data_IF_204738461022
#
_entry.id   IF_204738461022
#
_cell.length_a   1.000
_cell.length_b   1.000
_cell.length_c   1.000
_cell.angle_alpha   90.00
_cell.angle_beta   90.00
_cell.angle_gamma   90.00
#
_symmetry.space_group_name_H-M   'P 1'
#
loop_
_entity.id
_entity.type
_entity.pdbx_description
1 polymer ?
#
# COMPACT_ATOMS: atom_id res chain seq x y z
N UNK A 1 -2.22 4.52 23.70
CA UNK A 1 -3.40 4.39 22.35
C UNK A 1 -3.47 3.79 21.91
N UNK A 2 -4.02 3.19 21.14
CA UNK A 2 -4.44 1.90 20.29
C UNK A 2 -3.44 2.14 18.70
N UNK A 3 -3.26 0.84 18.55
CA UNK A 3 -2.75 1.28 16.73
C UNK A 3 -3.79 -0.09 15.58
N UNK A 4 -3.55 0.22 14.51
CA UNK A 4 -4.31 -0.89 13.54
C UNK A 4 -3.31 -0.90 12.62
N UNK A 5 -3.09 -2.54 12.68
CA UNK A 5 -2.21 -3.14 11.42
C UNK A 5 -3.07 -3.42 10.31
N UNK A 6 -2.96 -3.47 9.52
CA UNK A 6 -3.75 -3.29 7.55
C UNK A 6 -2.62 -4.38 7.15
N UNK A 7 -3.03 -5.33 6.88
CA UNK A 7 -2.07 -6.65 6.49
C UNK A 7 -3.07 -7.19 5.15
N UNK A 8 -1.80 -7.39 3.80
CA UNK A 8 -2.44 -7.87 2.91
C UNK A 8 -1.72 -9.05 2.75
N UNK A 9 -2.13 -10.12 2.67
CA UNK A 9 -1.54 -11.41 2.42
C UNK A 9 -2.52 -12.07 0.99
N UNK A 10 -1.12 -13.32 0.85
CA UNK A 10 -1.49 -14.15 -0.36
C UNK A 10 -0.77 -15.33 -0.51
N UNK A 11 0.02 -15.42 0.22
CA UNK A 11 1.23 -16.38 0.22
C UNK A 11 1.75 -16.85 1.68
N UNK A 12 3.20 -17.43 2.23
CA UNK A 12 4.03 -17.65 3.24
C UNK A 12 2.88 -18.01 4.73
N UNK A 13 1.88 -19.35 5.02
CA UNK A 13 1.20 -18.70 6.31
C UNK A 13 1.90 -19.10 7.38
N UNK A 14 3.36 -19.63 7.62
CA UNK A 14 4.26 -19.49 8.69
C UNK A 14 4.64 -18.39 8.87
N UNK A 15 5.47 -17.11 7.73
CA UNK A 15 5.45 -16.14 7.95
C UNK A 15 4.26 -15.37 9.05
N UNK A 16 2.86 -15.26 7.86
CA UNK A 16 1.99 -14.70 8.51
C UNK A 16 1.37 -14.97 9.95
N UNK A 17 1.52 -16.18 9.92
CA UNK A 17 1.29 -16.67 11.44
C UNK A 17 2.26 -15.86 12.76
N UNK A 18 3.29 -15.76 12.56
CA UNK A 18 4.62 -15.42 12.98
C UNK A 18 4.48 -13.71 13.24
N UNK A 19 3.86 -13.19 12.02
CA UNK A 19 3.59 -11.72 12.18
C UNK A 19 2.34 -11.46 12.96
N UNK A 20 1.64 -11.80 13.24
CA UNK A 20 0.20 -12.33 13.83
C UNK A 20 0.73 -12.18 14.94
N UNK A 21 1.16 -13.00 15.36
CA UNK A 21 1.99 -13.71 17.17
C UNK A 21 2.78 -12.62 17.48
N UNK A 22 3.16 -12.14 16.46
CA UNK A 22 4.45 -10.86 17.15
C UNK A 22 3.42 -10.13 17.22
N UNK A 23 2.54 -9.00 16.79
CA UNK A 23 1.56 -8.43 16.86
C UNK A 23 0.74 -7.99 17.85
N UNK A 24 0.26 -9.42 18.62
CA UNK A 24 -0.55 -9.97 19.54
C UNK A 24 -0.76 -8.99 20.47
N UNK A 25 -0.74 -7.74 20.96
CA UNK A 25 -0.63 -6.97 22.30
C UNK A 25 -1.71 -6.22 22.28
N UNK A 26 -2.47 -6.18 23.51
CA UNK A 26 -3.86 -5.35 23.27
C UNK A 26 -4.00 -4.09 23.40
N UNK A 27 -2.96 -3.38 22.87
CA UNK A 27 -2.81 -1.85 22.11
C UNK A 27 -2.58 -2.50 20.45
N UNK A 28 -3.09 -3.44 20.22
CA UNK A 28 -2.97 -3.53 18.78
C UNK A 28 -4.77 -4.49 17.73
N UNK A 29 -4.73 -3.45 17.08
CA UNK A 29 -6.24 -4.39 16.51
C UNK A 29 -5.55 -4.90 15.05
N UNK A 30 -5.83 -5.86 14.51
CA UNK A 30 -5.14 -6.47 13.37
C UNK A 30 -6.60 -6.64 12.26
N UNK A 31 -6.40 -6.06 11.45
CA UNK A 31 -7.43 -5.98 10.11
C UNK A 31 -6.64 -7.05 8.91
N UNK A 32 -6.62 -8.11 8.53
CA UNK A 32 -6.30 -9.12 7.56
C UNK A 32 -6.81 -9.29 6.43
N UNK A 33 -6.48 -8.94 5.38
CA UNK A 33 -6.65 -9.10 3.63
C UNK A 33 -6.69 -10.18 3.83
N UNK A 34 -6.78 -11.68 3.12
CA UNK A 34 -6.71 -13.00 2.51
C UNK A 34 -6.75 -12.77 1.29
N UNK A 35 -6.11 -12.19 -0.29
CA UNK A 35 -6.38 -12.54 -1.17
C UNK A 35 -7.32 -13.44 -1.86
N UNK A 36 -8.21 -13.01 -2.80
CA UNK A 36 -9.61 -14.12 -2.45
C UNK A 36 -9.04 -15.61 -3.35
N UNK A 37 -8.08 -15.46 -3.93
CA UNK A 37 -7.61 -16.90 -4.72
C UNK A 37 -6.57 -17.60 -3.81
N UNK A 38 -6.10 -17.05 -2.87
CA UNK A 38 -4.99 -17.86 -2.12
C UNK A 38 -6.36 -18.43 -1.18
N UNK A 39 -7.17 -19.04 -1.45
CA UNK A 39 -8.37 -19.90 -0.56
C UNK A 39 -7.61 -20.87 0.77
N UNK A 40 -6.54 -21.58 0.61
CA UNK A 40 -6.07 -22.47 1.48
C UNK A 40 -5.47 -21.57 2.91
N UNK A 41 -4.69 -20.55 2.00
CA UNK A 41 -4.53 -19.42 3.48
C UNK A 41 -5.64 -19.00 4.23
N UNK A 42 -6.46 -18.13 3.58
CA UNK A 42 -7.93 -18.09 3.87
C UNK A 42 -8.47 -18.88 5.03
N UNK A 43 -8.79 -20.46 4.66
CA UNK A 43 -9.25 -21.76 5.69
C UNK A 43 -8.59 -21.66 6.68
N UNK A 44 -7.04 -21.40 6.37
CA UNK A 44 -6.02 -21.54 7.25
C UNK A 44 -6.13 -20.62 9.01
N UNK A 45 -6.70 -19.76 8.18
CA UNK A 45 -6.65 -18.23 8.90
C UNK A 45 -8.40 -17.73 9.05
N UNK A 46 -9.45 -17.98 8.77
CA UNK A 46 -10.81 -17.77 9.12
C UNK A 46 -10.83 -17.79 10.72
N UNK A 47 -10.40 -19.06 11.26
CA UNK A 47 -10.64 -19.02 12.72
C UNK A 47 -9.63 -19.13 13.47
N UNK A 48 -8.66 -18.04 12.80
CA UNK A 48 -7.43 -18.18 14.03
C UNK A 48 -7.71 -16.78 14.76
N UNK A 49 -7.12 -16.82 15.81
CA UNK A 49 -7.62 -16.17 17.34
C UNK A 49 -6.54 -15.66 17.93
N UNK A 50 -6.14 -14.37 18.37
CA UNK A 50 -5.50 -13.91 19.06
C UNK A 50 -5.53 -14.15 20.80
N UNK A 51 -4.63 -14.15 21.42
CA UNK A 51 -4.81 -14.04 22.82
C UNK A 51 -5.10 -12.34 23.87
N UNK A 52 -4.67 -11.52 22.88
CA UNK A 52 -4.38 -10.21 23.56
C UNK A 52 -5.54 -9.29 22.96
N UNK A 53 -4.63 -8.84 21.57
CA UNK A 53 -4.93 -8.42 20.61
C UNK A 53 -6.38 -8.52 19.74
N UNK A 54 -7.17 -7.72 18.86
CA UNK A 54 -8.38 -7.92 18.42
C UNK A 54 -7.70 -8.15 16.89
N UNK A 55 -7.97 -9.62 16.01
CA UNK A 55 -7.99 -9.44 14.86
C UNK A 55 -9.46 -9.75 14.28
N UNK A 56 -9.45 -8.66 13.06
CA UNK A 56 -10.31 -8.92 12.14
C UNK A 56 -9.92 -9.26 10.83
N UNK A 57 -10.57 -10.68 9.91
CA UNK A 57 -10.27 -11.05 8.98
C UNK A 57 -11.24 -10.76 8.02
N UNK A 58 -10.79 -9.97 6.74
CA UNK A 58 -11.81 -9.27 6.05
C UNK A 58 -13.12 -10.46 5.57
N UNK A 59 -14.02 -10.14 5.19
CA UNK A 59 -15.01 -11.30 5.00
C UNK A 59 -15.03 -11.28 3.17
N UNK A 60 -14.97 -9.66 3.28
CA UNK A 60 -15.03 -8.79 1.16
C UNK A 60 -13.50 -9.07 1.05
N UNK A 61 -13.24 -10.07 0.17
CA UNK A 61 -12.13 -9.62 -0.44
C UNK A 61 -11.67 -9.97 -1.99
N UNK A 62 -10.69 -9.27 -2.45
CA UNK A 62 -10.63 -8.77 -3.37
C UNK A 62 -8.74 -9.32 -4.32
N UNK A 63 -9.15 -9.69 -5.68
CA UNK A 63 -8.01 -10.69 -6.25
C UNK A 63 -7.32 -9.55 -6.22
N UNK A 64 -5.56 -9.55 -6.03
CA UNK A 64 -5.03 -8.12 -5.87
C UNK A 64 -3.67 -8.54 -6.88
N UNK A 65 -3.78 -7.88 -8.18
CA UNK A 65 -2.83 -8.35 -9.25
C UNK A 65 -1.68 -7.31 -9.38
N UNK A 66 -0.84 -7.68 -9.33
CA UNK A 66 0.43 -6.80 -9.07
C UNK A 66 0.07 -5.63 -10.04
N UNK A 67 0.76 -4.26 -9.67
CA UNK A 67 0.89 -3.10 -10.62
C UNK A 67 -0.51 -3.02 -11.05
N UNK A 68 -1.56 -3.39 -11.12
CA UNK A 68 -2.77 -2.73 -11.11
C UNK A 68 -3.66 -2.40 -9.69
N UNK A 69 -5.06 -1.75 -10.36
CA UNK A 69 -5.41 -0.55 -9.18
C UNK A 69 -6.17 -1.69 -8.25
N UNK A 70 -6.39 -3.26 -8.14
CA UNK A 70 -7.12 -4.08 -6.99
C UNK A 70 -5.86 -3.47 -6.18
N UNK A 71 -4.43 -3.20 -5.89
CA UNK A 71 -3.51 -2.85 -4.76
C UNK A 71 -4.39 -1.76 -4.21
N UNK A 72 -4.33 -0.82 -4.67
CA UNK A 72 -5.50 0.25 -3.77
C UNK A 72 -6.61 0.17 -3.32
N UNK A 73 -7.31 -0.64 -4.29
CA UNK A 73 -8.77 -0.84 -4.14
C UNK A 73 -8.40 -2.03 -2.50
N UNK A 74 -7.56 -2.88 -2.39
CA UNK A 74 -7.03 -3.57 -1.20
C UNK A 74 -6.76 -2.09 0.40
N UNK A 75 -6.11 -1.84 0.01
CA UNK A 75 -6.04 -0.87 0.85
C UNK A 75 -6.82 0.13 1.56
N UNK A 76 -7.64 0.70 0.20
CA UNK A 76 -8.94 1.58 0.65
C UNK A 76 -9.86 0.58 1.73
N UNK A 77 -9.95 -1.05 1.06
CA UNK A 77 -10.82 -1.70 2.04
C UNK A 77 -10.64 -1.92 3.18
N UNK A 78 -9.11 -2.11 3.58
CA UNK A 78 -8.36 -1.94 5.21
C UNK A 78 -8.97 -0.85 5.38
N UNK A 79 -8.44 0.36 5.07
CA UNK A 79 -8.85 1.82 6.12
C UNK A 79 -9.84 2.02 6.01
N UNK A 80 -11.02 2.04 5.64
CA UNK A 80 -12.07 2.25 5.64
C UNK A 80 -12.74 1.20 6.97
N UNK A 81 -12.24 -0.48 6.74
CA UNK A 81 -12.76 -1.17 7.50
C UNK A 81 -12.23 -0.87 8.87
N UNK A 82 -10.72 -0.25 9.13
CA UNK A 82 -10.20 -0.10 10.36
C UNK A 82 -10.79 1.53 11.24
N UNK A 83 -11.29 2.38 10.07
CA UNK A 83 -11.95 3.40 10.40
C UNK A 83 -12.99 3.43 11.14
N UNK A 84 -14.33 2.51 10.73
CA UNK A 84 -15.38 2.29 11.13
C UNK A 84 -14.89 1.70 12.64
N UNK A 85 -14.00 0.88 13.34
CA UNK A 85 -13.53 0.66 14.31
C UNK A 85 -12.34 1.46 15.26
N UNK A 86 -12.44 2.07 14.81
CA UNK A 86 -11.64 3.12 15.58
C UNK A 86 -12.05 4.34 16.62
N UNK A 87 -11.48 5.21 16.92
CA UNK A 87 -10.01 5.95 16.24
C UNK A 87 -8.55 5.15 16.56
N UNK A 88 -7.63 5.05 15.46
CA UNK A 88 -6.35 4.59 16.18
C UNK A 88 -5.69 5.79 16.37
N UNK A 89 -4.08 5.05 16.91
CA UNK A 89 -3.31 6.59 16.85
C UNK A 89 -2.42 6.28 15.53
N UNK A 90 -2.23 5.20 15.26
CA UNK A 90 -1.82 5.04 14.20
C UNK A 90 -2.36 3.57 13.16
N UNK A 91 -1.96 4.18 11.66
CA UNK A 91 -2.43 2.69 10.96
C UNK A 91 -1.29 2.46 9.86
N UNK A 92 -0.69 0.95 10.20
CA UNK A 92 -0.08 0.51 9.72
C UNK A 92 -0.38 -0.42 8.43
N UNK A 93 0.17 -0.45 7.17
CA UNK A 93 -0.17 -0.72 6.06
C UNK A 93 1.25 -1.50 6.09
N UNK A 94 1.32 -2.93 6.22
CA UNK A 94 1.96 -4.64 5.82
C UNK A 94 1.81 -5.15 5.21
N UNK A 95 2.82 -6.00 4.39
CA UNK A 95 2.81 -7.26 3.56
C UNK A 95 2.49 -8.32 4.90
N UNK A 96 1.96 -9.79 4.47
CA UNK A 96 1.87 -10.69 5.29
C UNK A 96 2.87 -11.48 5.57
N UNK A 97 4.08 -10.80 4.50
CA UNK A 97 5.23 -11.22 4.81
C UNK A 97 6.44 -10.37 5.56
N UNK A 98 5.85 -9.50 6.06
CA UNK A 98 6.24 -8.63 7.16
C UNK A 98 6.69 -8.91 8.10
N UNK A 99 7.70 -8.31 8.93
CA UNK A 99 8.03 -9.02 10.63
C UNK A 99 8.45 -8.21 11.07
N UNK A 100 8.05 -7.51 12.47
CA UNK A 100 8.66 -6.30 13.06
C UNK A 100 10.08 -6.97 13.49
N UNK A 101 10.97 -5.58 13.68
CA UNK A 101 12.39 -5.52 14.07
C UNK A 101 12.41 -5.55 15.52
N UNK A 102 11.45 -5.18 15.92
CA UNK A 102 11.67 -4.32 17.47
C UNK A 102 10.62 -5.05 18.52
N UNK A 103 10.47 -4.84 19.53
CA UNK A 103 9.50 -5.48 20.64
C UNK A 103 8.23 -4.04 20.30
N UNK A 104 6.83 -4.76 20.73
CA UNK A 104 5.82 -4.33 20.54
C UNK A 104 5.66 -2.99 21.27
N UNK A 105 6.39 -2.85 22.97
CA UNK A 105 6.58 -1.63 23.63
C UNK A 105 7.55 -0.54 22.83
N UNK A 106 8.69 -1.07 22.21
CA UNK A 106 9.55 0.03 21.95
C UNK A 106 8.32 0.40 20.08
N UNK A 107 8.19 -0.21 19.58
CA UNK A 107 7.17 0.05 18.83
C UNK A 107 6.39 1.33 19.19
N UNK A 108 5.32 1.15 20.14
CA UNK A 108 4.56 2.07 20.69
C UNK A 108 4.90 3.21 20.81
N UNK A 109 6.03 3.01 22.48
CA UNK A 109 7.17 4.39 22.59
C UNK A 109 7.81 5.21 21.77
N UNK A 110 8.33 4.64 20.34
CA UNK A 110 8.95 5.53 19.33
C UNK A 110 7.39 6.39 18.63
N UNK A 111 6.13 5.32 18.35
CA UNK A 111 5.09 6.03 17.61
C UNK A 111 4.13 7.15 18.77
N UNK A 112 4.56 7.23 19.95
CA UNK A 112 4.18 8.08 20.97
C UNK A 112 5.10 9.06 21.13
N UNK A 113 6.29 8.85 20.72
CA UNK A 113 7.37 10.11 20.91
C UNK A 113 7.45 11.08 19.33
N UNK A 114 7.00 10.59 18.15
CA UNK A 114 6.69 11.02 17.25
C UNK A 114 5.25 11.16 17.11
N UNK A 115 4.04 11.53 17.81
CA UNK A 115 3.02 11.71 17.43
C UNK A 115 3.15 12.77 16.71
N UNK A 116 1.79 12.43 15.89
CA UNK A 116 1.31 13.44 14.69
C UNK A 116 2.23 13.53 13.17
N UNK A 117 3.14 12.58 13.47
CA UNK A 117 3.74 12.14 12.12
C UNK A 117 3.69 11.37 11.08
N UNK A 118 3.84 11.69 9.74
CA UNK A 118 3.10 10.64 8.52
C UNK A 118 4.66 9.85 8.32
N UNK A 119 4.65 8.83 8.58
CA UNK A 119 5.95 7.84 8.18
C UNK A 119 5.51 6.79 6.78
N UNK A 120 6.28 7.77 5.47
CA UNK A 120 5.63 7.41 4.26
C UNK A 120 7.24 7.95 3.81
N UNK A 121 7.68 6.79 3.15
CA UNK A 121 8.88 6.74 2.03
C UNK A 121 8.91 7.49 0.62
N UNK A 122 10.00 7.99 -0.05
CA UNK A 122 9.93 8.59 -0.92
C UNK A 122 11.15 8.31 -1.70
N UNK A 123 11.32 8.11 -3.21
CA UNK A 123 11.93 7.63 -3.87
C UNK A 123 12.44 9.39 -4.63
N UNK A 124 13.11 9.94 -4.56
CA UNK A 124 13.36 11.13 -5.76
C UNK A 124 14.46 11.18 -6.60
N UNK A 125 15.20 10.01 -6.70
CA UNK A 125 16.03 9.95 -7.93
C UNK A 125 15.25 10.58 -9.63
N UNK A 126 16.30 11.14 -10.49
CA UNK A 126 16.03 11.30 -11.40
C UNK A 126 15.32 10.07 -12.48
N UNK A 127 15.95 9.11 -11.78
CA UNK A 127 14.93 7.94 -12.34
C UNK A 127 14.14 7.67 -11.81
N UNK A 128 13.85 7.43 -11.45
CA UNK A 128 12.11 7.48 -10.35
C UNK A 128 11.07 8.47 -10.77
N UNK A 129 11.19 9.81 -10.95
CA UNK A 129 10.62 10.75 -11.42
C UNK A 129 10.30 10.52 -13.17
N UNK A 130 11.52 10.11 -13.78
CA UNK A 130 11.13 9.66 -14.60
C UNK A 130 9.87 8.45 -14.94
N UNK A 131 10.11 7.26 -14.36
CA UNK A 131 9.63 6.42 -13.85
C UNK A 131 7.65 6.85 -13.80
N UNK A 132 7.61 7.69 -12.57
CA UNK A 132 6.76 7.90 -12.38
C UNK A 132 5.55 9.02 -13.53
N UNK A 133 6.22 9.70 -14.59
CA UNK A 133 5.98 10.38 -15.38
C UNK A 133 5.79 9.53 -16.43
N UNK A 134 6.60 8.29 -17.04
CA UNK A 134 5.83 7.16 -17.76
C UNK A 134 4.91 7.08 -17.54
N UNK A 135 4.45 6.43 -16.03
CA UNK A 135 3.43 5.64 -15.36
C UNK A 135 2.30 6.05 -15.16
N UNK A 136 2.15 7.74 -14.44
CA UNK A 136 1.18 8.40 -14.53
C UNK A 136 0.39 8.81 -15.82
N UNK A 137 1.01 9.35 -16.75
CA UNK A 137 0.88 10.36 -18.18
C UNK A 137 0.52 9.40 -19.37
N UNK A 138 0.74 8.06 -19.31
CA UNK A 138 0.62 7.17 -20.31
C UNK A 138 -0.93 6.58 -19.79
N UNK A 139 -1.51 5.96 -20.74
CA UNK A 139 -2.65 5.23 -20.60
C UNK A 139 -2.11 3.47 -20.76
N UNK A 140 -1.94 2.69 -18.97
CA UNK A 140 -2.00 1.34 -19.29
C UNK A 140 -3.13 0.76 -19.03
N UNK A 141 -3.19 -0.62 -20.26
CA UNK A 141 -4.43 -0.99 -20.53
C UNK A 141 -3.76 -2.47 -20.14
N UNK A 142 -4.96 -3.43 -19.33
CA UNK A 142 -4.96 -4.31 -19.76
C UNK A 142 -3.72 -4.64 -17.77
N UNK A 143 -3.47 -3.62 -16.98
CA UNK A 143 -2.41 -4.21 -16.04
C UNK A 143 -2.90 -4.85 -15.08
N UNK A 144 -4.24 -5.61 -14.62
CA UNK A 144 -4.42 -6.97 -14.51
C UNK A 144 -3.95 -8.10 -14.97
N UNK A 145 -3.61 -7.95 -16.06
CA UNK A 145 -2.84 -9.25 -16.66
C UNK A 145 -1.17 -8.88 -16.84
N UNK A 146 -0.77 -8.16 -16.16
CA UNK A 146 0.94 -7.38 -16.30
C UNK A 146 1.57 -9.03 -15.74
N UNK A 147 1.06 -9.08 -15.20
CA UNK A 147 1.79 -11.06 -14.01
C UNK A 147 0.85 -11.53 -14.06
N UNK A 148 0.92 -12.49 -14.36
CA UNK A 148 -0.22 -14.28 -14.62
C UNK A 148 -0.98 -14.09 -15.29
N UNK A 149 -1.71 -15.38 -15.52
CA UNK A 149 -2.67 -15.48 -16.70
C UNK A 149 -2.14 -16.80 -17.68
N UNK A 150 -2.63 -17.09 -18.67
CA UNK A 150 -2.61 -17.95 -19.65
C UNK A 150 -1.65 -17.37 -20.11
N UNK A 151 -0.64 -18.12 -20.71
CA UNK A 151 0.00 -17.57 -21.91
C UNK A 151 -0.18 -16.86 -23.35
N UNK A 152 -1.71 -17.11 -23.49
CA UNK A 152 -2.35 -16.58 -24.54
C UNK A 152 -2.63 -15.41 -24.47
N UNK A 153 -3.65 -15.38 -23.02
CA UNK A 153 -4.01 -14.03 -22.75
C UNK A 153 -2.68 -13.26 -22.43
N UNK A 154 -2.19 -13.47 -21.88
CA UNK A 154 -1.08 -12.56 -21.46
C UNK A 154 -0.02 -11.88 -22.69
N UNK A 155 0.34 -12.75 -23.90
CA UNK A 155 1.17 -11.99 -25.01
C UNK A 155 -0.10 -11.47 -25.59
N UNK A 156 -1.46 -11.48 -25.66
CA UNK A 156 -1.92 -10.65 -26.27
C UNK A 156 -2.72 -9.49 -25.55
N UNK A 157 -2.47 -9.48 -24.37
CA UNK A 157 -2.59 -8.32 -23.30
C UNK A 157 -1.49 -7.40 -23.66
N UNK A 158 -0.56 -8.03 -23.33
CA UNK A 158 0.88 -7.60 -23.42
C UNK A 158 1.39 -6.73 -24.71
N UNK A 159 1.29 -7.33 -26.14
CA UNK A 159 1.12 -7.10 -27.30
C UNK A 159 -0.11 -6.22 -27.67
N UNK A 160 -1.35 -6.09 -27.15
CA UNK A 160 -2.04 -4.87 -27.30
C UNK A 160 -1.64 -3.36 -26.19
N UNK A 161 -1.28 -4.03 -25.37
CA UNK A 161 -0.62 -2.74 -24.21
C UNK A 161 0.68 -2.07 -24.90
N UNK A 162 1.52 -3.01 -25.59
CA UNK A 162 3.05 -2.41 -25.69
C UNK A 162 2.36 -1.74 -27.18
N UNK A 163 1.71 -2.05 -28.18
CA UNK A 163 1.14 -1.23 -29.85
C UNK A 163 0.45 0.19 -28.82
N UNK A 164 -0.32 0.17 -27.80
CA UNK A 164 -1.04 1.27 -27.50
C UNK A 164 -0.19 2.23 -27.09
N UNK A 165 0.69 2.02 -26.02
CA UNK A 165 1.78 2.58 -25.62
C UNK A 165 2.85 3.68 -26.39
N UNK A 166 3.15 2.35 -27.93
CA UNK A 166 3.95 2.73 -29.08
C UNK A 166 3.70 4.00 -29.52
N UNK A 167 1.54 3.83 -29.88
CA UNK A 167 1.29 5.13 -30.35
C UNK A 167 1.24 6.37 -29.59
N UNK A 168 0.77 5.67 -28.34
CA UNK A 168 0.95 7.57 -26.75
C UNK A 168 2.08 7.97 -27.29
N UNK A 169 3.81 7.23 -27.49
CA UNK A 169 4.93 8.02 -27.36
C UNK A 169 5.35 8.59 -28.72
N UNK A 170 4.44 8.05 -29.73
CA UNK A 170 4.61 8.87 -31.06
C UNK A 170 3.98 9.94 -31.48
N UNK A 171 2.33 9.41 -30.91
CA UNK A 171 1.70 11.37 -31.01
C UNK A 171 1.69 12.06 -29.94
N UNK A 172 3.10 11.71 -28.86
CA UNK A 172 3.44 12.73 -27.83
C UNK A 172 2.05 12.72 -26.78
N UNK A 173 1.34 11.70 -26.72
CA UNK A 173 0.25 12.27 -25.59
C UNK A 173 0.58 11.73 -24.19
N UNK A 174 -0.32 12.71 -23.92
CA UNK A 174 -0.27 13.00 -22.30
C UNK A 174 -1.44 12.70 -21.63
N UNK A 175 -1.70 12.39 -20.91
CA UNK A 175 -3.05 12.94 -19.86
C UNK A 175 -2.78 13.93 -19.10
N UNK A 176 -4.23 14.20 -19.27
CA UNK A 176 -4.31 15.51 -18.43
C UNK A 176 -4.46 15.16 -17.03
N UNK A 177 -4.02 15.90 -15.81
CA UNK A 177 -4.46 15.28 -14.51
C UNK A 177 -4.87 17.00 -13.78
N UNK A 178 -5.76 17.00 -12.66
CA UNK A 178 -6.16 18.00 -12.02
C UNK A 178 -4.82 18.76 -10.89
N UNK A 179 -3.91 17.43 -10.91
CA UNK A 179 -2.86 18.08 -10.28
C UNK A 179 -1.64 17.28 -11.26
N UNK A 180 -0.56 18.32 -11.40
CA UNK A 180 0.72 17.51 -11.73
C UNK A 180 1.91 17.06 -11.16
N UNK A 181 1.44 16.97 -9.93
CA UNK A 181 2.92 16.52 -9.01
C UNK A 181 2.87 15.36 -8.70
N UNK A 182 2.95 14.31 -9.06
CA UNK A 182 3.43 12.84 -8.49
C UNK A 182 4.36 12.50 -8.10
N UNK A 183 4.70 11.70 -6.97
CA UNK A 183 5.38 11.57 -6.55
C UNK A 183 5.46 9.99 -6.19
N UNK A 184 6.99 8.86 -6.24
CA UNK A 184 6.40 7.91 -5.95
C UNK A 184 7.62 7.38 -4.64
N UNK A 185 7.16 6.16 -3.98
CA UNK A 185 8.04 5.52 -2.68
C UNK A 185 7.58 4.15 -2.37
N UNK A 186 7.26 3.76 -1.48
CA UNK A 186 7.23 2.68 -0.71
C UNK A 186 5.68 2.48 -0.60
N UNK A 187 4.95 1.08 -0.79
CA UNK A 187 3.53 0.82 -0.21
C UNK A 187 3.63 0.94 0.87
N UNK A 188 4.36 0.45 1.68
CA UNK A 188 4.06 -0.02 3.40
C UNK A 188 4.58 1.17 4.16
N UNK A 189 3.57 2.13 4.81
CA UNK A 189 3.52 2.73 5.48
C UNK A 189 2.68 3.12 6.90
N UNK A 190 3.34 4.03 7.79
CA UNK A 190 2.67 4.48 9.06
C UNK A 190 1.85 5.41 8.98
N UNK A 191 1.16 5.42 9.24
CA UNK A 191 -0.25 7.06 8.88
C UNK A 191 -0.73 6.95 10.36
N UNK A 192 -1.31 8.56 10.41
CA UNK A 192 -2.19 9.13 11.55
C UNK A 192 -3.46 8.96 11.45
N UNK A 193 -4.35 9.25 12.46
CA UNK A 193 -5.81 8.43 12.10
C UNK A 193 -6.60 10.30 11.12
N UNK A 194 -5.99 11.38 11.42
CA UNK A 194 -6.14 12.03 10.67
C UNK A 194 -5.62 12.08 9.30
N UNK A 195 -4.78 11.98 9.22
CA UNK A 195 -4.48 11.64 7.50
C UNK A 195 -5.32 10.38 6.84
N UNK A 196 -5.66 9.73 7.84
CA UNK A 196 -6.35 8.37 7.53
C UNK A 196 -7.45 8.43 6.98
N UNK A 197 -8.40 9.73 7.55
CA UNK A 197 -9.38 10.04 7.41
C UNK A 197 -9.53 10.82 5.69
N UNK A 198 -8.21 11.81 5.96
CA UNK A 198 -8.06 12.21 4.62
C UNK A 198 -7.85 11.62 3.54
N UNK A 199 -7.21 10.96 3.82
CA UNK A 199 -7.18 9.72 2.22
C UNK A 199 -8.50 9.19 2.03
N UNK A 200 -8.93 8.42 3.16
CA UNK A 200 -10.45 7.88 2.67
C UNK A 200 -11.24 8.90 2.18
N UNK A 201 -11.45 9.98 2.53
CA UNK A 201 -12.65 11.25 1.80
C UNK A 201 -11.67 11.13 0.45
N UNK A 202 -11.04 10.97 0.07
CA UNK A 202 -10.24 11.59 -1.49
C UNK A 202 -10.09 9.98 -2.19
N UNK A 203 -11.19 9.16 -1.62
CA UNK A 203 -10.97 7.85 -2.59
C UNK A 203 -11.67 8.13 -3.84
N UNK A 204 -12.50 8.59 -4.13
CA UNK A 204 -13.30 8.42 -5.61
C UNK A 204 -11.97 9.33 -6.40
N UNK A 205 -11.62 10.85 -6.03
CA UNK A 205 -10.08 10.95 -6.52
C UNK A 205 -9.24 10.42 -6.79
N UNK A 206 -8.87 9.23 -6.07
CA UNK A 206 -7.98 8.79 -6.75
C UNK A 206 -7.88 7.70 -7.07
N UNK A 207 -9.10 6.92 -7.11
CA UNK A 207 -9.46 5.74 -8.33
C UNK A 207 -9.76 5.70 -9.42
N UNK A 208 -10.42 7.32 -9.65
CA UNK A 208 -10.63 8.12 -10.74
C UNK A 208 -9.31 8.07 -11.49
N UNK A 209 -8.41 8.88 -10.95
CA UNK A 209 -6.86 9.44 -11.40
C UNK A 209 -5.88 8.47 -11.69
N UNK A 210 -5.92 6.80 -11.24
CA UNK A 210 -4.79 6.42 -11.10
C UNK A 210 -5.72 4.85 -11.60
N UNK A 211 -6.73 5.06 -12.25
CA UNK A 211 -7.50 3.56 -12.58
C UNK A 211 -6.57 3.46 -13.68
N UNK A 212 -5.86 4.09 -14.78
CA UNK A 212 -4.96 3.70 -15.79
C UNK A 212 -3.30 3.71 -15.69
N UNK A 213 -3.31 3.53 -14.25
CA UNK A 213 -1.58 3.85 -14.10
C UNK A 213 -0.78 2.52 -13.80
N UNK A 214 0.33 2.14 -13.84
CA UNK A 214 1.26 1.20 -13.67
C UNK A 214 1.73 1.20 -12.47
N UNK A 215 1.08 0.37 -11.30
CA UNK A 215 1.71 0.14 -9.83
C UNK A 215 1.38 2.07 -9.27
N UNK A 216 0.13 1.68 -9.10
CA UNK A 216 0.15 3.21 -8.20
C UNK A 216 0.10 2.88 -6.85
N UNK A 217 -0.26 2.31 -6.35
CA UNK A 217 0.55 1.63 -5.10
C UNK A 217 1.74 2.47 -4.42
N UNK A 218 2.50 2.59 -5.04
CA UNK A 218 3.79 3.35 -5.11
C UNK A 218 3.38 4.59 -5.03
N UNK A 219 2.69 5.07 -5.97
CA UNK A 219 2.21 6.34 -6.02
C UNK A 219 1.93 7.27 -5.50
N UNK A 220 -0.06 6.87 -5.08
CA UNK A 220 -0.72 7.70 -4.92
C UNK A 220 -0.95 7.95 -3.43
N UNK A 221 -0.56 7.55 -2.57
CA UNK A 221 -0.25 8.31 -1.00
C UNK A 221 0.60 9.36 -1.00
N UNK A 222 2.18 8.64 -1.94
CA UNK A 222 2.92 9.88 -1.70
C UNK A 222 2.70 11.33 -2.62
N UNK A 223 1.61 11.33 -3.71
CA UNK A 223 1.20 11.85 -4.29
C UNK A 223 0.35 12.99 -3.44
N UNK A 224 -0.53 11.96 -2.95
CA UNK A 224 -2.10 12.71 -2.32
C UNK A 224 -1.08 13.84 -0.68
N UNK A 225 -0.18 13.05 0.08
CA UNK A 225 0.58 13.67 1.02
C UNK A 225 1.32 14.82 1.32
N UNK A 226 1.90 14.66 -0.34
CA UNK A 226 3.04 16.13 -1.02
C UNK A 226 1.96 17.41 -1.14
N UNK A 227 1.11 17.04 -2.00
CA UNK A 227 0.02 18.10 -2.12
C UNK A 227 -1.06 18.32 -1.21
N UNK A 228 -0.93 18.14 -0.13
CA UNK A 228 -1.97 18.35 0.88
C UNK A 228 -1.26 19.15 2.32
N UNK A 229 -2.18 19.61 3.38
CA UNK A 229 -1.27 20.08 4.44
C UNK A 229 -0.91 19.28 5.68
N UNK A 230 -0.89 17.69 5.20
CA UNK A 230 -0.45 16.61 6.01
C UNK A 230 1.25 17.22 5.36
N UNK A 231 1.78 17.57 4.64
CA UNK A 231 3.04 17.59 4.09
C UNK A 231 3.95 17.49 4.93
N UNK A 232 3.90 19.21 6.04
CA UNK A 232 4.99 18.99 6.49
C UNK A 232 4.64 18.15 8.07
N UNK A 233 3.62 17.01 8.61
CA UNK A 233 3.76 16.09 8.66
C UNK A 233 4.64 14.60 8.86
N UNK A 234 5.45 14.93 7.66
CA UNK A 234 6.08 13.61 7.15
C UNK A 234 7.29 13.55 8.24
N UNK A 235 7.21 12.58 9.17
CA UNK A 235 8.48 12.24 9.55
C UNK A 235 10.23 12.22 8.78
N UNK A 236 11.09 13.19 8.78
CA UNK A 236 11.95 13.58 8.21
C UNK A 236 11.61 14.10 6.68
N UNK A 237 10.98 15.07 6.77
CA UNK A 237 10.51 15.96 5.61
C UNK A 237 12.21 16.24 4.57
N UNK A 238 13.16 16.20 5.13
CA UNK A 238 14.26 16.51 4.47
C UNK A 238 15.01 15.63 3.78
N UNK A 239 14.74 14.19 4.11
CA UNK A 239 15.64 12.86 3.24
C UNK A 239 14.31 13.07 2.61
N UNK A 240 13.02 13.14 2.85
CA UNK A 240 12.13 12.71 1.93
C UNK A 240 12.42 13.21 0.62
N UNK A 241 12.62 14.72 0.34
CA UNK A 241 13.21 15.09 -0.92
C UNK A 241 14.20 14.96 -1.37
N UNK A 242 15.37 14.42 -0.53
CA UNK A 242 16.64 13.34 -0.91
C UNK A 242 15.86 12.24 -1.83
N UNK A 243 14.93 11.84 -1.64
CA UNK A 243 14.71 10.41 -1.55
C UNK A 243 15.09 9.15 -0.73
N UNK A 244 15.37 9.90 0.35
CA UNK A 244 15.70 9.02 1.93
C UNK A 244 14.13 7.77 2.12
N UNK A 245 14.67 6.37 3.11
CA UNK A 245 13.70 6.02 3.00
C UNK A 245 13.72 6.37 4.43
N UNK A 246 12.22 6.03 4.77
CA UNK A 246 10.82 6.35 5.78
C UNK A 246 11.49 5.56 7.04
N UNK A 247 11.41 5.63 8.04
CA UNK A 247 11.83 4.69 9.23
C UNK A 247 10.46 3.44 9.35
N UNK A 248 11.01 2.47 8.55
CA UNK A 248 10.43 1.38 8.94
C UNK A 248 10.45 0.18 10.17
N UNK A 249 9.64 0.22 11.02
CA UNK A 249 10.12 -0.50 11.90
C UNK A 249 10.03 -2.47 11.25
N UNK A 250 9.79 -2.80 10.40
CA UNK A 250 8.98 -3.71 9.79
C UNK A 250 9.73 -3.96 8.50
N UNK A 251 10.49 -5.06 8.45
CA UNK A 251 10.64 -5.82 6.96
C UNK A 251 10.54 -7.38 6.97
N UNK A 252 10.68 -7.31 5.47
CA UNK A 252 10.28 -8.31 4.04
C UNK A 252 11.74 -8.89 4.35
N UNK A 253 11.14 -10.90 4.81
CA UNK A 253 12.40 -11.23 5.00
C UNK A 253 12.44 -12.11 3.61
N UNK A 254 11.62 -11.57 2.38
CA UNK A 254 12.20 -12.37 1.13
C UNK A 254 13.15 -11.68 0.35
N UNK A 255 14.05 -13.00 0.52
CA UNK A 255 15.14 -12.53 -0.66
C UNK A 255 14.69 -11.98 -1.95
N UNK A 256 15.67 -10.92 -2.17
CA UNK A 256 15.13 -10.00 -4.06
C UNK A 256 15.34 -11.72 -4.82
N UNK A 257 14.68 -12.24 -5.91
CA UNK A 257 15.30 -13.08 -6.54
C UNK A 257 14.91 -11.70 -8.08
#
# INVERSE_FOLDING_TARGET
>A
MKHAYLIIAHNEPDVLKTLLLMLDDERNDIYLHVDVRAVELFNQFKDFQLKKGKLVILKNRIAVHWGDLSQVEVEYLLFETALQNGPYAYYHLLSGVDLPIKTQDYIHEFFQKHAGKEFIGFWNEPSHRKDVYRKVYRYYLFTRYFKGGSSFVHGLTAFTRNVCLGIQKLIKFRRKHARDNFYKGFQWISITDSFCHYLVDRKAYIMKTFKYTLCPDEIFIQSLIWNSPFRENIYDLSDASKGSVSCLLYTSPSPRD
#
